data_IF_411277994189
#
_entry.id   IF_411277994189
#
_cell.length_a   1.000
_cell.length_b   1.000
_cell.length_c   1.000
_cell.angle_alpha   90.00
_cell.angle_beta   90.00
_cell.angle_gamma   90.00
#
_symmetry.space_group_name_H-M   'P 1'
#
loop_
_entity.id
_entity.type
_entity.pdbx_description
1 polymer ?
#
# COMPACT_ATOMS: atom_id res chain seq x y z
N UNK A 1 57.56 -5.90 18.98
CA UNK A 1 56.56 -7.29 19.56
C UNK A 1 56.03 -6.90 18.10
N UNK A 2 56.05 -7.38 16.86
CA UNK A 2 55.28 -7.19 16.01
C UNK A 2 54.09 -8.02 16.40
N UNK A 3 52.27 -7.80 15.85
CA UNK A 3 51.37 -8.71 15.58
C UNK A 3 50.48 -8.10 14.46
N UNK A 4 50.83 -9.08 13.41
CA UNK A 4 50.25 -8.98 12.05
C UNK A 4 48.90 -8.98 11.67
N UNK A 5 48.09 -8.30 10.88
CA UNK A 5 46.84 -8.26 9.95
C UNK A 5 46.68 -9.80 10.12
N UNK A 6 44.88 -10.03 9.56
CA UNK A 6 44.59 -8.84 8.06
C UNK A 6 43.02 -8.15 8.21
N UNK A 7 42.70 -8.08 7.43
CA UNK A 7 42.11 -7.81 5.93
C UNK A 7 40.97 -8.48 5.63
N UNK A 8 40.47 -7.67 4.98
CA UNK A 8 39.64 -7.90 4.16
C UNK A 8 37.47 -8.61 5.03
N UNK A 9 37.20 -7.63 4.92
CA UNK A 9 35.33 -7.86 4.51
C UNK A 9 34.77 -7.01 3.40
N UNK A 10 35.25 -7.75 1.97
CA UNK A 10 34.63 -7.23 1.00
C UNK A 10 32.98 -7.86 1.41
N UNK A 11 31.93 -6.78 1.19
CA UNK A 11 30.76 -6.79 0.97
C UNK A 11 30.54 -7.51 -0.58
N UNK A 12 30.54 -8.98 -0.37
CA UNK A 12 30.31 -9.49 -1.79
C UNK A 12 28.37 -9.63 -1.71
N UNK A 13 28.40 -8.48 -2.46
CA UNK A 13 27.26 -8.89 -3.52
C UNK A 13 26.94 -10.06 -3.93
N UNK A 14 26.42 -11.21 -2.93
CA UNK A 14 26.45 -12.38 -3.57
C UNK A 14 25.02 -12.37 -4.61
N UNK A 15 25.21 -11.59 -5.28
CA UNK A 15 24.23 -12.04 -6.59
C UNK A 15 23.70 -13.81 -7.11
N UNK A 16 22.90 -13.62 -6.22
CA UNK A 16 22.03 -15.22 -6.13
C UNK A 16 21.63 -15.04 -7.77
N UNK A 17 23.07 -15.84 -8.63
CA UNK A 17 22.43 -16.50 -10.18
C UNK A 17 21.64 -17.42 -9.90
N UNK A 18 20.64 -17.02 -9.58
CA UNK A 18 19.30 -18.38 -9.27
C UNK A 18 19.71 -18.14 -11.05
N UNK A 19 19.76 -19.17 -11.88
CA UNK A 19 20.36 -19.91 -13.03
C UNK A 19 18.44 -20.34 -13.43
N UNK A 20 17.89 -18.89 -14.08
CA UNK A 20 17.20 -18.39 -15.16
C UNK A 20 17.28 -19.46 -16.44
N UNK A 21 16.89 -20.46 -15.76
CA UNK A 21 16.08 -21.37 -16.98
C UNK A 21 15.27 -20.49 -17.57
N UNK A 22 15.46 -19.90 -18.76
CA UNK A 22 14.37 -19.42 -20.02
C UNK A 22 13.36 -19.35 -19.91
N UNK A 23 12.15 -19.35 -18.84
CA UNK A 23 10.87 -19.90 -19.27
C UNK A 23 10.08 -18.65 -20.10
N UNK A 24 9.87 -18.99 -21.56
CA UNK A 24 9.31 -18.61 -22.40
C UNK A 24 8.05 -17.92 -21.69
N UNK A 25 8.05 -16.51 -22.29
CA UNK A 25 6.27 -16.48 -22.21
C UNK A 25 6.25 -15.58 -20.16
N UNK A 26 7.40 -15.73 -19.78
CA UNK A 26 8.05 -15.18 -18.54
C UNK A 26 8.74 -13.98 -18.28
N UNK A 27 8.20 -12.77 -17.37
CA UNK A 27 8.63 -11.87 -17.02
C UNK A 27 8.61 -11.26 -15.87
N UNK A 28 9.70 -10.69 -15.05
CA UNK A 28 9.37 -9.85 -13.99
C UNK A 28 9.78 -8.30 -13.99
N UNK A 29 8.75 -7.90 -13.05
CA UNK A 29 9.03 -6.21 -12.85
C UNK A 29 9.27 -5.65 -11.80
N UNK A 30 9.75 -4.05 -11.45
CA UNK A 30 9.54 -3.94 -10.25
C UNK A 30 9.82 -2.10 -10.61
N UNK A 31 9.61 -1.70 -9.39
CA UNK A 31 9.18 0.21 -9.44
C UNK A 31 8.71 0.53 -8.32
N UNK A 32 7.80 1.54 -8.81
CA UNK A 32 6.92 2.85 -8.11
C UNK A 32 5.84 2.52 -8.43
N UNK A 33 4.41 2.37 -7.09
CA UNK A 33 2.93 2.96 -7.13
C UNK A 33 2.59 3.33 -6.40
N UNK A 34 1.16 3.91 -6.32
CA UNK A 34 0.27 4.64 -5.39
C UNK A 34 0.76 4.12 -3.83
N UNK A 35 0.97 2.76 -4.07
CA UNK A 35 0.89 2.33 -2.47
C UNK A 35 2.51 2.35 -2.59
N UNK A 36 4.17 3.13 -2.91
CA UNK A 36 5.10 3.02 -2.71
C UNK A 36 5.83 1.84 -3.93
N UNK A 37 6.49 0.98 -3.31
CA UNK A 37 7.33 -0.17 -3.81
C UNK A 37 6.64 -1.09 -4.38
N UNK A 38 7.01 -1.61 -5.64
CA UNK A 38 6.17 -3.06 -6.43
C UNK A 38 6.92 -3.90 -7.08
N UNK A 39 7.18 -5.23 -6.76
CA UNK A 39 7.45 -6.08 -7.62
C UNK A 39 6.23 -6.90 -8.44
N UNK A 40 6.54 -7.31 -9.71
CA UNK A 40 5.35 -8.25 -10.38
C UNK A 40 6.10 -9.57 -11.28
N UNK A 41 5.65 -10.55 -11.20
CA UNK A 41 5.91 -11.24 -12.12
C UNK A 41 4.73 -11.97 -13.07
N UNK A 42 4.79 -11.96 -14.18
CA UNK A 42 4.28 -12.08 -15.33
C UNK A 42 4.32 -13.41 -15.98
N UNK A 43 3.33 -14.39 -16.67
CA UNK A 43 3.22 -15.44 -17.54
C UNK A 43 2.26 -15.69 -18.49
N UNK A 44 2.86 -15.57 -19.73
CA UNK A 44 1.79 -16.02 -21.11
C UNK A 44 1.14 -16.74 -21.33
N UNK A 45 0.33 -17.04 -20.91
CA UNK A 45 -0.64 -18.24 -21.01
C UNK A 45 -1.37 -18.59 -22.18
N UNK A 46 -1.50 -17.48 -23.11
CA UNK A 46 -2.34 -17.59 -23.85
C UNK A 46 -1.55 -16.30 -25.16
N UNK A 47 -1.61 -16.42 -26.34
CA UNK A 47 -0.96 -14.89 -27.29
C UNK A 47 -1.95 -13.65 -27.19
N UNK A 48 -1.11 -12.93 -26.69
CA UNK A 48 -1.79 -11.56 -26.05
C UNK A 48 -2.79 -11.61 -24.10
N UNK A 49 -2.41 -12.50 -23.98
CA UNK A 49 -2.78 -13.18 -22.57
C UNK A 49 -1.75 -12.94 -21.50
N UNK A 50 -1.56 -12.17 -20.52
CA UNK A 50 -0.29 -12.84 -19.26
C UNK A 50 -1.90 -12.57 -18.20
N UNK A 51 -0.92 -13.51 -17.08
CA UNK A 51 -1.40 -13.89 -15.87
C UNK A 51 -0.13 -13.15 -15.05
N UNK A 52 -0.53 -11.97 -14.46
CA UNK A 52 0.37 -11.15 -13.65
C UNK A 52 0.36 -11.02 -11.95
N UNK A 53 1.03 -11.40 -11.47
CA UNK A 53 0.68 -11.12 -9.41
C UNK A 53 1.90 -10.32 -9.33
N UNK A 54 1.59 -9.57 -8.50
CA UNK A 54 2.09 -7.98 -8.49
C UNK A 54 1.66 -7.66 -7.32
N UNK A 55 3.07 -7.69 -5.98
CA UNK A 55 3.34 -7.45 -4.71
C UNK A 55 3.36 -5.91 -4.88
N UNK A 56 2.91 -4.71 -4.01
CA UNK A 56 3.13 -3.28 -3.73
C UNK A 56 2.86 -2.87 -2.47
N UNK A 57 3.62 -2.06 -2.41
CA UNK A 57 3.42 -1.39 -1.02
C UNK A 57 4.88 -0.98 0.11
N UNK A 58 4.30 -0.65 1.09
CA UNK A 58 5.74 -0.07 1.82
C UNK A 58 5.03 -0.74 3.55
N UNK A 59 6.10 -1.44 3.63
CA UNK A 59 5.95 -2.41 4.92
C UNK A 59 6.51 -1.57 5.97
N UNK A 60 5.48 -1.64 7.09
CA UNK A 60 6.09 -1.38 8.40
C UNK A 60 6.79 0.09 8.60
N UNK A 61 5.62 1.12 8.22
CA UNK A 61 6.52 2.42 8.11
C UNK A 61 5.80 2.92 9.58
N UNK A 62 6.57 3.81 10.45
CA UNK A 62 6.35 4.00 11.71
C UNK A 62 6.42 5.85 11.43
N UNK A 63 5.94 6.79 11.66
CA UNK A 63 5.70 8.54 11.53
C UNK A 63 5.62 8.59 13.16
N UNK A 64 7.03 8.88 13.42
CA UNK A 64 6.70 9.83 14.78
C UNK A 64 6.97 11.47 14.30
N UNK A 65 5.66 12.02 14.40
CA UNK A 65 5.35 13.50 14.66
C UNK A 65 6.59 13.95 15.48
N UNK A 66 7.25 15.03 14.90
CA UNK A 66 7.95 16.46 15.72
C UNK A 66 6.73 17.30 16.38
N UNK A 67 6.69 17.54 17.75
CA UNK A 67 5.73 17.86 18.47
C UNK A 67 5.23 19.40 17.47
N UNK A 68 4.25 19.63 16.74
CA UNK A 68 3.31 20.43 16.53
C UNK A 68 3.50 21.73 17.63
N UNK A 69 3.06 22.65 17.29
CA UNK A 69 3.14 24.16 18.59
C UNK A 69 2.08 23.89 19.16
N UNK A 70 1.26 22.80 19.37
CA UNK A 70 0.80 22.50 20.32
C UNK A 70 0.67 21.21 21.55
N UNK A 71 2.20 20.69 21.34
CA UNK A 71 2.43 20.18 22.15
C UNK A 71 2.31 18.56 22.50
N UNK A 72 1.67 17.85 21.33
CA UNK A 72 0.90 16.29 21.01
C UNK A 72 1.83 15.50 20.71
N UNK A 73 2.30 14.47 21.40
CA UNK A 73 2.77 13.20 20.22
C UNK A 73 2.05 12.36 19.50
N UNK A 74 2.27 13.12 18.08
CA UNK A 74 1.33 11.78 17.39
C UNK A 74 2.08 10.89 17.20
N UNK A 75 1.80 9.36 17.44
CA UNK A 75 2.55 8.10 16.49
C UNK A 75 1.34 7.56 15.71
N UNK A 76 2.28 7.24 14.46
CA UNK A 76 1.29 6.65 13.28
C UNK A 76 2.03 5.20 13.17
N UNK A 77 1.33 4.50 12.99
CA UNK A 77 1.80 3.21 12.33
C UNK A 77 1.13 2.34 11.28
N UNK A 78 1.52 1.75 10.21
CA UNK A 78 0.76 1.12 9.67
C UNK A 78 1.14 0.35 7.91
N UNK A 79 0.71 0.02 7.24
CA UNK A 79 1.32 -0.90 5.96
C UNK A 79 0.09 -0.36 5.09
N UNK A 80 0.60 -0.14 3.98
CA UNK A 80 -0.27 0.51 2.72
C UNK A 80 0.46 -0.53 1.54
N UNK A 81 -0.33 -1.09 1.25
CA UNK A 81 -0.43 -2.35 0.06
C UNK A 81 -1.29 -3.54 -0.67
N UNK A 82 -0.58 -4.20 -0.82
CA UNK A 82 -1.20 -5.58 -1.20
C UNK A 82 -0.73 -6.22 -2.02
N UNK A 83 -1.61 -7.53 -2.26
CA UNK A 83 -1.09 -8.17 -3.57
C UNK A 83 -2.41 -8.19 -4.64
N UNK A 84 -1.86 -7.81 -5.73
CA UNK A 84 -3.29 -8.14 -7.11
C UNK A 84 -2.29 -9.18 -7.68
N UNK A 85 -3.53 -9.90 -8.15
CA UNK A 85 -4.08 -10.83 -9.68
C UNK A 85 -4.54 -10.27 -10.65
N UNK A 86 -3.74 -10.35 -11.94
CA UNK A 86 -4.39 -9.81 -12.74
C UNK A 86 -4.17 -10.71 -14.24
N UNK A 87 -5.40 -9.98 -15.18
CA UNK A 87 -4.77 -10.73 -16.41
C UNK A 87 -4.74 -9.75 -17.18
N UNK A 88 -3.62 -9.20 -18.24
CA UNK A 88 -3.37 -8.04 -18.89
C UNK A 88 -3.43 -8.59 -19.98
N UNK A 89 -4.33 -8.15 -20.97
CA UNK A 89 -4.51 -8.66 -22.24
C UNK A 89 -3.92 -7.27 -23.62
N UNK A 90 -3.55 -7.23 -24.22
CA UNK A 90 -2.43 -7.13 -25.10
C UNK A 90 -3.44 -6.95 -26.88
N UNK A 91 -4.41 -6.27 -26.98
CA UNK A 91 -4.92 -6.39 -28.52
C UNK A 91 -3.92 -6.17 -29.46
N UNK A 92 -3.16 -5.42 -29.72
CA UNK A 92 -2.25 -5.08 -30.75
C UNK A 92 -0.83 -6.04 -30.94
N UNK A 93 -0.78 -6.70 -29.85
CA UNK A 93 0.82 -7.48 -29.28
C UNK A 93 1.34 -6.74 -29.56
N UNK A 94 1.37 -5.21 -28.90
CA UNK A 94 2.73 -4.44 -28.85
C UNK A 94 2.87 -4.42 -27.68
N UNK A 95 3.01 -2.99 -26.93
CA UNK A 95 3.78 -2.76 -25.59
C UNK A 95 1.94 -2.18 -24.60
N UNK A 96 1.00 -1.75 -25.52
CA UNK A 96 -0.22 -1.34 -24.89
C UNK A 96 -0.99 -2.78 -24.25
N UNK A 97 -1.13 -2.59 -22.92
CA UNK A 97 -2.17 -3.65 -22.25
C UNK A 97 -3.34 -3.34 -21.71
N UNK A 98 -4.22 -4.08 -21.43
CA UNK A 98 -5.68 -3.70 -20.25
C UNK A 98 -5.73 -4.48 -19.44
N UNK A 99 -5.75 -4.49 -18.27
CA UNK A 99 -5.46 -5.28 -17.02
C UNK A 99 -6.89 -5.12 -16.55
N UNK A 100 -7.45 -6.04 -15.70
CA UNK A 100 -7.84 -6.42 -14.78
C UNK A 100 -7.81 -7.86 -13.98
N UNK A 101 -8.62 -7.42 -13.00
CA UNK A 101 -8.20 -8.90 -11.55
C UNK A 101 -8.83 -8.42 -10.61
N UNK A 102 -8.44 -8.75 -9.24
CA UNK A 102 -8.41 -8.75 -8.09
C UNK A 102 -7.06 -8.18 -7.52
N UNK A 103 -7.52 -6.78 -6.22
CA UNK A 103 -6.66 -6.59 -5.36
C UNK A 103 -7.11 -7.17 -4.25
N UNK A 104 -5.98 -7.50 -3.37
CA UNK A 104 -5.98 -7.95 -1.65
C UNK A 104 -5.17 -7.41 -1.55
N UNK A 105 -5.94 -6.18 -0.53
CA UNK A 105 -5.53 -5.11 0.62
C UNK A 105 -5.36 -6.01 1.59
N UNK A 106 -3.52 -5.08 2.04
CA UNK A 106 -3.40 -5.38 3.39
C UNK A 106 -2.99 -4.22 4.60
N UNK A 107 -3.98 -3.12 3.95
CA UNK A 107 -3.71 -2.09 4.47
C UNK A 107 -4.85 -1.62 5.14
N UNK A 108 -3.15 -1.06 6.43
CA UNK A 108 -4.03 -0.70 7.87
C UNK A 108 -3.25 0.72 7.91
N UNK A 109 -3.82 1.85 8.45
CA UNK A 109 -3.18 2.95 9.34
C UNK A 109 -4.04 3.32 10.47
N UNK A 110 -2.81 2.67 11.59
CA UNK A 110 -3.08 3.10 12.69
C UNK A 110 -2.93 4.45 13.38
N UNK A 111 -3.20 4.77 14.35
CA UNK A 111 -2.67 6.38 15.08
C UNK A 111 -3.02 6.36 16.16
N UNK A 112 -2.21 7.05 17.05
CA UNK A 112 -3.08 7.56 18.45
C UNK A 112 -2.43 8.73 18.78
N UNK A 113 -3.47 9.18 19.73
CA UNK A 113 -3.31 10.64 20.02
C UNK A 113 -3.82 10.78 21.57
N UNK A 114 -3.38 12.25 21.87
CA UNK A 114 -3.78 12.31 23.20
C UNK A 114 -4.86 14.13 23.37
N UNK A 115 -5.76 14.28 23.94
CA UNK A 115 -6.56 15.16 23.58
C UNK A 115 -7.79 14.99 22.61
N UNK A 116 -8.96 15.85 23.04
CA UNK A 116 -10.17 14.94 22.10
C UNK A 116 -10.96 16.74 22.30
N UNK A 117 -11.71 17.11 21.02
CA UNK A 117 -12.68 18.31 20.93
C UNK A 117 -13.80 17.73 20.15
N UNK A 118 -14.83 17.59 20.88
CA UNK A 118 -16.01 17.02 20.31
C UNK A 118 -16.79 18.56 19.51
N UNK A 119 -17.56 18.19 18.30
CA UNK A 119 -18.53 18.66 17.39
C UNK A 119 -18.93 19.98 18.37
N UNK A 120 -19.57 19.61 19.40
CA UNK A 120 -20.10 20.68 20.65
C UNK A 120 -18.96 21.79 20.87
N UNK A 121 -17.98 21.19 20.71
CA UNK A 121 -16.78 22.34 21.67
C UNK A 121 -16.71 21.64 22.78
N UNK A 122 -17.20 20.71 23.40
CA UNK A 122 -16.17 20.02 24.54
C UNK A 122 -15.11 19.33 24.47
N UNK A 123 -13.73 19.64 25.81
CA UNK A 123 -12.80 19.25 25.08
C UNK A 123 -12.39 18.44 26.70
N UNK A 124 -11.49 17.70 26.03
CA UNK A 124 -11.40 15.82 27.37
C UNK A 124 -9.53 16.08 26.69
N UNK A 125 -9.34 17.03 27.53
CA UNK A 125 -7.73 17.32 27.64
C UNK A 125 -7.34 15.87 28.16
N UNK A 126 -7.39 15.06 29.08
CA UNK A 126 -6.86 14.00 29.30
C UNK A 126 -7.33 12.67 28.49
N UNK A 127 -7.98 12.95 27.09
CA UNK A 127 -8.58 11.57 26.82
C UNK A 127 -7.68 11.20 25.84
N UNK A 128 -7.22 9.60 25.58
CA UNK A 128 -6.45 9.16 24.76
C UNK A 128 -7.62 8.63 23.62
N UNK A 129 -7.13 8.84 22.47
CA UNK A 129 -7.84 8.14 21.24
C UNK A 129 -6.79 6.95 20.66
N UNK A 130 -7.10 6.23 20.11
CA UNK A 130 -6.67 5.49 18.86
C UNK A 130 -7.43 5.00 17.97
N UNK A 131 -6.96 5.57 16.48
CA UNK A 131 -7.63 5.39 15.39
C UNK A 131 -7.25 4.46 14.60
N UNK A 132 -7.89 3.49 13.73
CA UNK A 132 -7.22 2.57 13.00
C UNK A 132 -8.37 2.53 11.32
N UNK A 133 -7.90 3.00 10.35
CA UNK A 133 -8.37 3.08 8.82
C UNK A 133 -8.02 2.12 8.08
N UNK A 134 -9.31 1.19 7.42
CA UNK A 134 -8.38 0.30 6.75
C UNK A 134 -9.84 0.36 5.21
N UNK A 135 -9.24 0.07 4.01
CA UNK A 135 -10.33 -0.36 3.17
C UNK A 135 -11.38 -1.19 3.36
N UNK A 136 -12.84 -0.91 3.39
CA UNK A 136 -13.84 -1.89 3.26
C UNK A 136 -13.68 -3.27 2.40
N UNK A 137 -13.10 -3.11 1.36
CA UNK A 137 -13.14 -4.26 0.75
C UNK A 137 -11.44 -5.02 1.10
N UNK A 138 -11.47 -5.65 1.51
CA UNK A 138 -10.08 -7.08 1.48
C UNK A 138 -9.48 -7.07 -0.05
N UNK A 139 -10.75 -7.60 -0.51
CA UNK A 139 -11.02 -8.00 -2.30
C UNK A 139 -11.49 -7.21 -3.12
N UNK A 140 -10.55 -6.43 -3.51
CA UNK A 140 -11.22 -5.28 -4.22
C UNK A 140 -10.87 -5.58 -6.14
N UNK A 141 -12.02 -5.32 -6.65
CA UNK A 141 -11.70 -5.47 -8.06
C UNK A 141 -10.85 -4.41 -8.87
N UNK A 142 -10.01 -5.25 -9.46
CA UNK A 142 -9.09 -3.72 -9.92
C UNK A 142 -9.20 -3.67 -11.89
N UNK A 143 -8.91 -2.50 -12.16
CA UNK A 143 -8.60 -2.10 -13.78
C UNK A 143 -7.96 -1.06 -13.91
N UNK A 144 -7.22 -1.85 -15.03
CA UNK A 144 -5.76 -0.21 -15.35
C UNK A 144 -5.29 -0.76 -16.75
N UNK A 145 -5.03 0.46 -17.45
CA UNK A 145 -4.36 0.46 -18.80
C UNK A 145 -3.20 0.64 -18.52
N UNK A 146 -2.16 0.16 -19.42
CA UNK A 146 -0.78 0.40 -18.89
C UNK A 146 0.16 0.43 -20.74
N UNK A 147 1.65 0.60 -20.24
CA UNK A 147 2.06 0.66 -21.60
C UNK A 147 3.21 -0.07 -21.39
N UNK A 148 3.70 -1.32 -21.97
CA UNK A 148 5.37 -2.00 -21.53
C UNK A 148 6.37 -1.29 -23.26
N UNK A 149 7.46 -0.84 -22.80
CA UNK A 149 8.23 -0.80 -23.95
C UNK A 149 8.95 -1.81 -23.91
N UNK A 150 9.89 -2.63 -25.22
CA UNK A 150 10.61 -3.84 -24.96
C UNK A 150 10.38 -4.55 -26.18
N UNK A 151 11.46 -5.16 -26.55
CA UNK A 151 11.37 -6.37 -27.63
C UNK A 151 10.71 -7.09 -26.65
N UNK A 152 10.45 -8.62 -27.95
CA UNK A 152 10.38 -9.97 -27.40
C UNK A 152 10.70 -10.52 -26.33
N UNK A 153 12.00 -10.16 -25.85
CA UNK A 153 12.78 -10.35 -24.54
C UNK A 153 14.10 -9.46 -24.24
N UNK A 154 14.03 -9.16 -22.86
CA UNK A 154 15.20 -8.14 -22.31
C UNK A 154 14.55 -7.23 -21.37
N UNK A 155 15.51 -5.78 -21.54
CA UNK A 155 14.68 -4.77 -20.63
C UNK A 155 13.36 -3.97 -21.72
N UNK A 156 12.55 -3.93 -20.33
CA UNK A 156 11.28 -3.16 -20.83
C UNK A 156 11.26 -1.41 -19.47
N UNK A 157 10.80 -0.52 -20.40
CA UNK A 157 10.11 0.32 -19.19
C UNK A 157 8.30 0.20 -19.20
N UNK A 158 8.13 -0.07 -17.82
CA UNK A 158 6.13 -0.09 -17.70
C UNK A 158 5.69 0.95 -17.05
N UNK A 159 4.37 1.40 -17.54
CA UNK A 159 3.74 2.64 -17.28
C UNK A 159 2.49 1.94 -16.67
N UNK A 160 1.34 2.37 -15.96
CA UNK A 160 0.31 2.18 -15.82
C UNK A 160 -0.86 2.60 -15.03
N UNK A 161 -2.17 2.97 -15.63
CA UNK A 161 -3.10 3.91 -14.77
C UNK A 161 -4.58 3.06 -14.30
N UNK A 162 -4.70 3.51 -13.63
CA UNK A 162 -5.54 1.79 -13.17
C UNK A 162 -6.89 2.77 -11.74
N UNK A 163 -7.42 2.09 -11.49
CA UNK A 163 -8.40 2.17 -10.00
C UNK A 163 -9.08 0.70 -10.00
N UNK A 164 -8.78 0.93 -8.05
CA UNK A 164 -9.36 -0.43 -7.15
C UNK A 164 -10.77 0.12 -6.62
N UNK A 165 -11.25 -0.75 -6.84
CA UNK A 165 -12.93 -0.51 -6.10
C UNK A 165 -12.60 -1.17 -5.02
N UNK A 166 -12.60 -0.26 -4.03
CA UNK A 166 -12.19 -0.21 -2.25
C UNK A 166 -13.15 -0.43 -1.43
N UNK A 167 -14.43 -0.58 -1.92
CA UNK A 167 -16.00 -0.33 -1.40
C UNK A 167 -16.32 0.80 -0.50
N UNK A 168 -15.00 1.58 0.10
CA UNK A 168 -15.08 2.52 0.85
C UNK A 168 -13.62 2.62 1.96
N UNK A 169 -14.01 3.38 2.48
CA UNK A 169 -12.72 3.68 3.63
C UNK A 169 -13.20 3.56 5.37
N UNK A 170 -13.11 2.43 5.70
CA UNK A 170 -13.82 2.05 7.01
C UNK A 170 -12.53 2.69 8.22
N UNK A 171 -13.43 3.61 9.14
CA UNK A 171 -12.63 4.33 10.40
C UNK A 171 -13.27 3.71 11.31
N UNK A 172 -12.15 3.17 12.44
CA UNK A 172 -12.64 2.51 13.91
C UNK A 172 -12.03 3.76 14.79
N UNK A 173 -12.63 4.25 15.66
CA UNK A 173 -12.17 5.02 17.08
C UNK A 173 -12.23 4.43 18.31
N UNK A 174 -11.27 4.13 18.98
CA UNK A 174 -11.39 3.60 20.35
C UNK A 174 -10.54 4.02 21.26
N UNK A 175 -11.01 4.50 22.19
CA UNK A 175 -10.50 5.11 23.55
C UNK A 175 -10.87 5.71 24.81
N UNK A 176 -10.08 6.44 25.50
CA UNK A 176 -10.92 6.84 27.15
C UNK A 176 -10.46 8.17 27.28
N UNK A 177 -11.84 8.95 28.10
CA UNK A 177 -11.27 9.97 28.23
C UNK A 177 -10.59 10.59 28.98
N UNK A 178 -9.96 9.81 30.10
CA UNK A 178 -8.92 10.18 31.67
C UNK A 178 -9.80 10.58 32.55
N UNK A 179 -11.36 10.53 32.55
CA UNK A 179 -12.11 11.54 33.49
C UNK A 179 -13.55 10.76 33.28
N UNK A 180 -13.54 9.64 34.29
CA UNK A 180 -14.74 8.80 34.75
C UNK A 180 -16.56 9.64 34.53
N UNK A 181 -15.93 10.73 35.06
CA UNK A 181 -17.55 11.53 35.49
C UNK A 181 -17.89 11.85 34.12
N UNK A 182 -17.75 12.04 32.94
CA UNK A 182 -17.46 12.28 31.11
C UNK A 182 -17.45 11.33 30.68
N UNK A 183 -17.36 9.97 30.97
CA UNK A 183 -16.95 8.83 30.23
C UNK A 183 -18.32 8.78 28.90
N UNK A 184 -19.79 8.50 29.55
CA UNK A 184 -20.36 8.50 28.86
C UNK A 184 -20.55 9.32 27.73
N UNK A 185 -20.43 10.79 27.60
CA UNK A 185 -20.53 12.03 26.87
C UNK A 185 -19.21 11.56 25.51
N UNK A 186 -18.54 11.05 26.66
CA UNK A 186 -16.84 11.27 25.71
C UNK A 186 -17.22 9.95 24.67
N UNK A 187 -18.19 8.55 24.77
CA UNK A 187 -18.35 7.84 24.26
C UNK A 187 -19.01 7.66 23.37
N UNK A 188 -19.89 8.92 23.29
CA UNK A 188 -20.77 9.16 22.48
C UNK A 188 -20.59 10.00 21.10
N UNK A 189 -19.60 10.99 22.06
CA UNK A 189 -19.02 11.96 21.10
C UNK A 189 -18.22 11.14 19.91
N UNK A 190 -17.18 10.36 20.21
CA UNK A 190 -15.99 9.47 19.78
C UNK A 190 -17.29 8.48 18.63
N UNK A 191 -18.40 8.18 19.30
CA UNK A 191 -19.14 7.37 18.10
C UNK A 191 -19.88 8.08 16.78
N UNK A 192 -19.93 9.42 17.56
CA UNK A 192 -20.85 10.50 16.09
C UNK A 192 -19.18 11.10 15.62
N UNK A 193 -17.99 11.08 16.01
CA UNK A 193 -16.99 10.82 14.81
C UNK A 193 -16.70 9.77 14.32
N UNK A 194 -16.37 8.70 14.76
CA UNK A 194 -16.29 7.77 13.90
C UNK A 194 -17.63 7.43 12.75
N UNK A 195 -18.81 8.05 13.03
CA UNK A 195 -20.04 7.83 12.30
C UNK A 195 -19.73 8.82 11.25
N UNK A 196 -19.34 10.33 11.65
CA UNK A 196 -19.05 10.75 10.65
C UNK A 196 -17.99 10.46 9.78
N UNK A 197 -16.99 10.15 10.54
CA UNK A 197 -15.58 9.90 9.15
C UNK A 197 -15.89 8.63 8.53
N UNK A 198 -16.65 7.57 8.82
CA UNK A 198 -17.53 6.61 8.38
C UNK A 198 -18.14 7.06 6.85
N UNK A 199 -19.29 8.04 7.09
CA UNK A 199 -20.16 8.33 6.02
C UNK A 199 -19.29 8.98 4.76
N UNK A 200 -18.11 10.03 5.34
CA UNK A 200 -17.32 10.48 4.25
C UNK A 200 -16.20 9.70 3.88
N UNK A 201 -16.00 8.05 4.40
CA UNK A 201 -15.19 7.03 3.45
C UNK A 201 -15.60 6.48 2.77
N UNK A 202 -17.35 5.87 2.84
CA UNK A 202 -18.28 5.53 1.91
C UNK A 202 -18.49 6.35 0.37
N UNK A 203 -17.95 7.45 0.39
CA UNK A 203 -18.14 8.38 -0.50
C UNK A 203 -16.69 7.81 -1.51
N UNK A 204 -15.35 7.03 -0.62
CA UNK A 204 -14.32 7.08 -1.63
C UNK A 204 -14.68 5.33 -2.31
N UNK A 205 -15.15 4.91 -2.84
CA UNK A 205 -15.74 3.47 -3.73
C UNK A 205 -14.48 3.37 -4.06
N UNK A 206 -13.75 4.50 -4.66
CA UNK A 206 -12.28 4.34 -5.75
C UNK A 206 -11.03 4.54 -5.28
N UNK A 207 -9.96 3.82 -5.51
CA UNK A 207 -8.84 4.14 -5.16
C UNK A 207 -7.88 4.24 -6.05
N UNK A 208 -7.29 5.69 -6.68
CA UNK A 208 -6.32 5.39 -7.75
C UNK A 208 -4.70 4.50 -7.83
N UNK A 209 -4.88 3.86 -8.75
CA UNK A 209 -3.68 3.21 -9.38
C UNK A 209 -2.97 3.42 -9.62
N UNK A 210 -1.79 3.97 -9.70
CA UNK A 210 -0.21 4.85 -10.49
C UNK A 210 0.60 3.68 -10.13
N UNK A 211 1.46 3.60 -11.73
CA UNK A 211 2.79 2.48 -11.51
C UNK A 211 4.10 2.93 -13.01
N UNK A 212 5.16 3.20 -12.61
CA UNK A 212 6.26 3.29 -13.01
C UNK A 212 6.97 2.48 -12.92
N UNK A 213 7.97 1.57 -13.73
CA UNK A 213 9.17 0.97 -13.30
C UNK A 213 9.56 0.20 -14.86
N UNK A 214 10.69 -0.72 -14.70
CA UNK A 214 11.00 -1.47 -15.35
C UNK A 214 10.82 -3.23 -15.45
N UNK A 215 10.93 -3.35 -16.82
CA UNK A 215 10.81 -5.19 -16.49
C UNK A 215 11.35 -5.92 -17.31
N UNK A 216 11.87 -7.14 -17.27
CA UNK A 216 12.39 -7.86 -18.03
C UNK A 216 11.63 -8.98 -18.57
N UNK A 217 11.70 -9.21 -19.86
CA UNK A 217 11.67 -10.35 -20.47
C UNK A 217 12.14 -11.27 -20.91
N UNK A 218 11.82 -12.90 -20.15
CA UNK A 218 12.98 -13.85 -20.50
C UNK A 218 12.72 -14.60 -22.17
#
# INVERSE_FOLDING_TARGET
>A
MPRTLPLAAALVFAAATAQAQSVEGASAGFGVSTFGLYGSAAYEVMPKLRLRGVLTGIPDFEFEGDKDDFGTDITADGSLGGIAALADYYPNGGGFRLSGGLFFSDSTLDGSGTGFEADDGMRYDDARIDASMRFEEDVAPMLAIGYVSGGARGWGFESEIGLIGIGGVNVTLDGTSGDSSVDAEFERDLQEMEDDANEMGEDLVVYPWLSLGVSYRF
#
